data_IF_127882623724
#
_entry.id   IF_127882623724
#
_cell.length_a   1.000
_cell.length_b   1.000
_cell.length_c   1.000
_cell.angle_alpha   90.00
_cell.angle_beta   90.00
_cell.angle_gamma   90.00
#
_symmetry.space_group_name_H-M   'P 1'
#
loop_
_entity.id
_entity.type
_entity.pdbx_description
1 polymer ?
#
# COMPACT_ATOMS: atom_id res chain seq x y z
N UNK A 1 -15.06 -32.72 -20.44
CA UNK A 1 -14.22 -32.29 -21.98
C UNK A 1 -12.84 -31.33 -21.54
N UNK A 2 -11.84 -31.91 -21.40
CA UNK A 2 -10.60 -31.73 -21.10
C UNK A 2 -10.19 -30.30 -20.40
N UNK A 3 -10.05 -30.89 -19.18
CA UNK A 3 -8.85 -30.00 -18.60
C UNK A 3 -7.51 -30.36 -18.52
N UNK A 4 -6.57 -28.89 -19.01
CA UNK A 4 -5.43 -29.28 -19.73
C UNK A 4 -4.61 -30.04 -17.98
N UNK A 5 -3.58 -30.76 -18.23
CA UNK A 5 -2.95 -31.54 -17.12
C UNK A 5 -1.60 -31.34 -16.32
N UNK A 6 -1.05 -30.05 -16.35
CA UNK A 6 -0.09 -29.80 -16.35
C UNK A 6 0.17 -28.78 -14.89
N UNK A 7 -0.21 -28.83 -13.96
CA UNK A 7 -0.76 -28.41 -12.91
C UNK A 7 -1.42 -29.25 -11.72
N UNK A 8 -0.97 -30.23 -11.22
CA UNK A 8 -1.66 -31.24 -10.22
C UNK A 8 -2.07 -29.90 -8.60
N UNK A 9 -3.00 -28.84 -8.95
CA UNK A 9 -3.27 -28.53 -7.74
C UNK A 9 -4.56 -29.03 -7.01
N UNK A 10 -4.49 -29.26 -5.97
CA UNK A 10 -6.02 -29.66 -4.99
C UNK A 10 -6.90 -28.36 -5.42
N UNK A 11 -7.85 -28.77 -6.45
CA UNK A 11 -8.85 -27.79 -6.56
C UNK A 11 -9.85 -27.72 -5.52
N UNK A 12 -9.87 -28.66 -4.97
CA UNK A 12 -10.54 -28.44 -3.36
C UNK A 12 -9.86 -27.83 -2.46
N UNK A 13 -9.03 -27.77 -2.66
CA UNK A 13 -7.89 -26.97 -1.17
C UNK A 13 -8.00 -25.15 -1.71
N UNK A 14 -8.49 -24.90 -2.87
CA UNK A 14 -8.16 -23.36 -3.88
C UNK A 14 -9.58 -22.87 -3.61
N UNK A 15 -8.96 -21.17 -3.17
CA UNK A 15 -10.30 -20.59 -3.34
C UNK A 15 -10.03 -19.73 -5.10
N UNK A 16 -11.27 -19.41 -5.47
CA UNK A 16 -11.43 -18.06 -6.56
C UNK A 16 -11.67 -17.01 -6.04
N UNK A 17 -11.31 -15.86 -6.91
CA UNK A 17 -11.77 -14.95 -6.00
C UNK A 17 -13.36 -14.34 -6.42
N UNK A 18 -13.63 -14.98 -7.13
CA UNK A 18 -15.62 -15.15 -6.78
C UNK A 18 -16.00 -16.09 -5.86
N UNK A 19 -15.17 -17.05 -5.13
CA UNK A 19 -15.51 -17.28 -4.24
C UNK A 19 -15.46 -16.79 -2.66
N UNK A 20 -14.51 -16.52 -2.92
CA UNK A 20 -13.48 -15.34 -1.48
C UNK A 20 -14.89 -14.44 -1.70
N UNK A 21 -14.63 -13.46 -2.81
CA UNK A 21 -15.73 -12.56 -3.59
C UNK A 21 -17.27 -12.43 -2.52
N UNK A 22 -17.62 -13.98 -2.72
CA UNK A 22 -19.72 -14.29 -2.43
C UNK A 22 -18.85 -14.24 -0.66
N UNK A 23 -18.09 -14.93 0.11
CA UNK A 23 -17.54 -15.08 1.32
C UNK A 23 -17.89 -13.67 2.17
N UNK A 24 -17.29 -12.90 1.89
CA UNK A 24 -17.50 -11.28 1.73
C UNK A 24 -18.33 -9.74 1.87
N UNK A 25 -18.93 -10.97 0.91
CA UNK A 25 -20.08 -9.78 0.04
C UNK A 25 -19.88 -8.80 -0.74
N UNK A 26 -19.26 -9.07 -1.39
CA UNK A 26 -17.88 -8.33 -2.32
C UNK A 26 -17.92 -8.41 -4.01
N UNK A 27 -17.78 -8.16 -5.09
CA UNK A 27 -17.61 -8.56 -6.18
C UNK A 27 -16.18 -8.96 -6.10
N UNK A 28 -15.57 -10.70 -6.78
CA UNK A 28 -14.39 -10.91 -7.16
C UNK A 28 -13.51 -9.87 -8.02
N UNK A 29 -13.66 -8.73 -8.98
CA UNK A 29 -13.46 -7.71 -8.84
C UNK A 29 -12.20 -7.18 -8.04
N UNK A 30 -13.14 -6.75 -7.40
CA UNK A 30 -12.91 -6.15 -5.75
C UNK A 30 -11.62 -6.43 -4.57
N UNK A 31 -12.17 -7.65 -4.89
CA UNK A 31 -10.84 -8.98 -4.52
C UNK A 31 -9.70 -8.75 -5.14
N UNK A 32 -9.72 -8.77 -6.20
CA UNK A 32 -8.35 -8.95 -6.99
C UNK A 32 -7.61 -7.82 -6.94
N UNK A 33 -8.49 -6.13 -6.53
CA UNK A 33 -7.93 -5.09 -6.43
C UNK A 33 -7.41 -4.61 -4.75
N UNK A 34 -7.51 -5.61 -3.73
CA UNK A 34 -7.10 -5.98 -2.79
C UNK A 34 -5.90 -6.51 -2.93
N UNK A 35 -5.88 -7.64 -3.64
CA UNK A 35 -4.74 -8.30 -3.83
C UNK A 35 -3.21 -7.96 -4.45
N UNK A 36 -3.85 -6.68 -5.15
CA UNK A 36 -3.03 -5.86 -5.91
C UNK A 36 -2.59 -5.07 -5.43
N UNK A 37 -3.36 -4.29 -4.18
CA UNK A 37 -3.10 -3.32 -3.35
C UNK A 37 -1.37 -3.99 -1.85
N UNK A 38 -2.18 -5.16 -1.80
CA UNK A 38 -1.23 -6.20 -1.08
C UNK A 38 -0.11 -6.47 -1.80
N UNK A 39 -0.02 -6.11 -3.06
CA UNK A 39 1.22 -6.18 -3.80
C UNK A 39 1.62 -7.69 -4.23
N UNK A 40 0.51 -8.48 -4.23
CA UNK A 40 0.73 -10.08 -4.60
C UNK A 40 0.16 -10.14 -5.81
N UNK A 41 -0.88 -9.49 -7.03
CA UNK A 41 -0.70 -9.54 -8.09
C UNK A 41 -0.73 -8.32 -8.58
N UNK A 42 -0.57 -8.33 -10.12
CA UNK A 42 -0.47 -7.34 -10.90
C UNK A 42 -1.26 -7.88 -12.34
N UNK A 43 -1.76 -6.43 -12.81
CA UNK A 43 -2.25 -6.85 -14.12
C UNK A 43 -1.24 -6.99 -15.43
N UNK A 44 -1.42 -8.31 -16.12
CA UNK A 44 -0.86 -8.36 -17.41
C UNK A 44 -1.72 -8.89 -18.28
N UNK A 45 -1.60 -9.08 -19.36
CA UNK A 45 -2.13 -9.50 -20.50
C UNK A 45 -4.08 -9.76 -20.46
N UNK A 46 -4.40 -8.54 -20.07
CA UNK A 46 -5.51 -8.38 -19.41
C UNK A 46 -6.36 -9.11 -18.43
N UNK A 47 -5.26 -9.55 -17.80
CA UNK A 47 -5.75 -10.82 -16.51
C UNK A 47 -4.79 -9.54 -15.62
N UNK A 48 -4.75 -11.34 -14.40
CA UNK A 48 -3.76 -10.95 -13.23
C UNK A 48 -2.94 -12.16 -13.37
N UNK A 49 -1.45 -11.73 -12.60
CA UNK A 49 -0.60 -12.37 -12.44
C UNK A 49 0.38 -12.25 -11.50
N UNK A 50 0.50 -13.44 -10.41
CA UNK A 50 1.12 -12.98 -9.10
C UNK A 50 2.50 -13.38 -9.34
N UNK A 51 2.53 -12.51 -8.38
CA UNK A 51 4.07 -11.60 -8.20
C UNK A 51 4.73 -12.99 -6.49
N UNK A 52 5.76 -12.84 -6.31
CA UNK A 52 6.34 -13.91 -5.27
C UNK A 52 5.91 -13.90 -3.97
N UNK A 53 5.78 -12.04 -3.77
CA UNK A 53 5.11 -12.12 -2.27
C UNK A 53 3.82 -12.63 -2.44
N UNK A 54 2.94 -12.67 -3.62
CA UNK A 54 1.72 -13.75 -3.78
C UNK A 54 2.30 -14.65 -3.77
N UNK A 55 3.14 -15.77 -4.27
CA UNK A 55 3.34 -16.98 -4.44
C UNK A 55 3.72 -17.30 -2.95
N UNK A 56 4.21 -16.41 -1.97
CA UNK A 56 4.39 -16.85 -0.88
C UNK A 56 3.29 -17.04 0.22
N UNK A 57 2.31 -16.37 -0.10
CA UNK A 57 0.82 -15.74 0.29
C UNK A 57 -0.30 -16.99 -0.16
N UNK A 58 0.09 -18.49 -0.29
CA UNK A 58 -0.57 -18.94 -1.57
C UNK A 58 -1.64 -18.34 -2.70
N UNK A 59 -0.76 -17.78 -3.22
CA UNK A 59 -1.40 -17.38 -4.96
C UNK A 59 -1.05 -18.49 -6.04
N UNK A 60 -1.66 -19.11 -6.61
CA UNK A 60 -1.53 -19.97 -7.36
C UNK A 60 -1.52 -19.33 -9.00
N UNK A 61 -1.35 -20.20 -9.67
CA UNK A 61 -0.81 -18.68 -10.95
C UNK A 61 -1.81 -20.14 -12.02
N UNK A 62 -3.07 -19.38 -12.74
CA UNK A 62 -3.55 -20.42 -13.68
C UNK A 62 -3.67 -19.40 -15.02
N UNK A 63 -4.53 -20.41 -16.31
CA UNK A 63 -4.41 -19.73 -17.42
C UNK A 63 -6.15 -20.27 -17.80
N UNK A 64 -6.64 -18.76 -18.54
CA UNK A 64 -7.78 -19.77 -18.59
C UNK A 64 -7.84 -20.40 -20.11
N UNK A 65 -8.96 -20.34 -20.41
CA UNK A 65 -9.62 -21.29 -21.75
C UNK A 65 -9.10 -20.23 -22.80
N UNK A 66 -9.07 -18.67 -22.74
CA UNK A 66 -9.20 -17.87 -23.33
C UNK A 66 -7.73 -17.19 -23.32
N UNK A 67 -6.65 -17.79 -22.69
CA UNK A 67 -5.35 -17.66 -22.60
C UNK A 67 -4.73 -16.29 -21.39
N UNK A 68 -6.28 -15.84 -20.99
CA UNK A 68 -5.84 -14.71 -19.98
C UNK A 68 -5.65 -15.29 -18.46
N UNK A 69 -4.06 -14.96 -18.18
CA UNK A 69 -3.73 -15.26 -16.46
C UNK A 69 -4.80 -14.85 -15.83
N UNK A 70 -5.14 -15.73 -14.62
CA UNK A 70 -5.43 -15.44 -13.52
C UNK A 70 -5.14 -16.25 -12.26
N UNK A 71 -5.82 -15.67 -11.33
CA UNK A 71 -4.66 -15.91 -9.70
C UNK A 71 -5.74 -16.73 -8.80
N UNK A 72 -5.56 -18.39 -8.37
CA UNK A 72 -6.34 -19.36 -7.74
C UNK A 72 -5.17 -18.85 -6.18
N UNK A 73 -6.20 -19.03 -4.37
CA UNK A 73 -5.44 -18.72 -4.04
C UNK A 73 -5.81 -20.05 -2.65
N UNK A 74 -4.93 -20.34 -2.41
CA UNK A 74 -5.13 -21.54 -1.27
C UNK A 74 -6.12 -20.78 -0.36
N UNK A 75 -6.77 -22.02 1.04
CA UNK A 75 -7.78 -21.50 1.84
C UNK A 75 -7.23 -20.71 3.06
N UNK A 76 -6.25 -20.82 3.19
CA UNK A 76 -5.51 -20.38 4.26
C UNK A 76 -5.25 -18.64 3.79
N UNK A 77 -5.34 -17.83 2.93
CA UNK A 77 -5.84 -16.57 2.48
C UNK A 77 -6.82 -15.89 3.46
N UNK A 78 -7.76 -17.02 3.88
CA UNK A 78 -8.83 -16.09 4.71
C UNK A 78 -8.57 -16.17 5.70
N UNK A 79 -7.28 -16.43 6.01
CA UNK A 79 -7.07 -16.06 7.52
C UNK A 79 -5.79 -15.24 7.93
N UNK A 80 -5.15 -15.10 6.66
CA UNK A 80 -3.95 -13.68 6.32
C UNK A 80 -4.57 -12.25 7.04
N UNK A 81 -3.49 -11.96 8.28
CA UNK A 81 -4.13 -10.81 8.84
C UNK A 81 -4.27 -9.29 7.96
N UNK A 82 -3.07 -9.81 6.76
CA UNK A 82 -2.87 -8.50 6.16
C UNK A 82 -4.36 -8.20 5.05
N UNK A 83 -4.68 -9.71 4.44
CA UNK A 83 -5.73 -9.58 3.86
C UNK A 83 -7.14 -9.54 4.62
N UNK A 84 -7.45 -9.99 5.67
CA UNK A 84 -8.94 -9.92 6.70
C UNK A 84 -9.04 -8.06 6.91
N UNK A 85 -7.63 -7.53 7.48
CA UNK A 85 -7.30 -5.84 7.62
C UNK A 85 -7.69 -4.92 6.55
N UNK A 86 -7.39 -5.34 4.95
CA UNK A 86 -7.55 -4.55 4.15
C UNK A 86 -9.38 -4.95 3.55
N UNK A 87 -9.72 -5.58 3.61
CA UNK A 87 -11.23 -6.09 3.51
C UNK A 87 -11.76 -5.80 4.42
N UNK A 88 -11.68 -5.58 5.83
CA UNK A 88 -12.65 -4.82 6.61
C UNK A 88 -12.28 -3.47 6.52
N UNK A 89 -11.41 -3.01 6.34
CA UNK A 89 -10.99 -1.41 6.55
C UNK A 89 -12.01 -1.22 5.03
N UNK A 90 -11.89 -1.94 3.69
CA UNK A 90 -13.34 -1.10 2.52
C UNK A 90 -14.57 -1.36 2.82
N UNK A 91 -14.83 -2.01 3.77
CA UNK A 91 -16.66 -2.38 4.42
C UNK A 91 -16.79 -1.63 5.12
N UNK A 92 -16.04 -0.69 5.57
CA UNK A 92 -17.01 0.67 6.89
C UNK A 92 -16.78 -0.34 8.08
N UNK A 93 -15.72 -1.98 8.16
CA UNK A 93 -16.35 -2.52 9.35
C UNK A 93 -14.67 -1.97 10.06
N UNK A 94 -14.51 -0.43 10.00
CA UNK A 94 -13.93 -0.28 10.71
C UNK A 94 -14.15 -0.63 12.22
N UNK A 95 -14.02 -1.60 12.87
CA UNK A 95 -13.90 -1.22 14.30
C UNK A 95 -13.01 -0.72 14.72
N UNK A 96 -13.51 0.02 15.51
CA UNK A 96 -12.44 1.34 16.02
C UNK A 96 -10.62 1.18 16.39
N UNK A 97 -10.26 1.21 15.57
CA UNK A 97 -8.72 1.00 15.66
C UNK A 97 -8.36 2.13 16.13
N UNK A 98 -8.86 2.96 16.67
CA UNK A 98 -8.87 4.33 17.49
C UNK A 98 -8.74 3.90 18.93
N UNK A 99 -9.40 2.44 19.47
CA UNK A 99 -9.19 2.48 21.00
C UNK A 99 -9.10 1.27 21.40
N UNK A 100 -8.16 0.40 20.59
CA UNK A 100 -8.05 -0.76 21.86
C UNK A 100 -6.52 0.07 22.34
N UNK A 101 -6.21 -0.05 23.53
CA UNK A 101 -5.28 0.68 24.65
C UNK A 101 -4.52 -0.46 24.36
N UNK A 102 -3.72 -0.60 23.37
CA UNK A 102 -2.83 -1.92 23.28
C UNK A 102 -1.29 -1.00 23.33
N UNK A 103 -0.79 -0.29 24.52
CA UNK A 103 0.22 -0.77 25.29
C UNK A 103 1.27 0.81 23.95
N UNK A 104 0.82 1.85 24.30
CA UNK A 104 1.94 3.05 23.64
C UNK A 104 3.04 2.73 23.11
N UNK A 105 3.04 2.69 21.50
CA UNK A 105 4.59 2.68 20.83
C UNK A 105 4.65 4.15 21.01
N UNK A 106 5.76 4.96 20.79
CA UNK A 106 6.96 6.09 20.70
C UNK A 106 6.21 6.88 19.74
N UNK A 107 5.79 6.54 18.44
CA UNK A 107 4.99 7.58 17.24
C UNK A 107 3.72 8.09 17.81
N UNK A 108 3.24 7.67 18.66
CA UNK A 108 2.03 8.42 19.40
C UNK A 108 2.76 9.59 20.34
N UNK A 109 3.57 9.83 20.74
CA UNK A 109 4.08 10.92 21.15
C UNK A 109 4.31 11.99 20.10
N UNK A 110 4.77 11.72 18.68
CA UNK A 110 4.68 12.39 17.88
C UNK A 110 3.56 13.07 17.31
N UNK A 111 3.03 12.23 17.10
CA UNK A 111 1.10 12.14 16.91
C UNK A 111 0.54 13.47 17.91
N UNK A 112 1.08 13.32 18.76
CA UNK A 112 0.51 14.04 20.08
C UNK A 112 1.10 15.37 20.33
N UNK A 113 2.20 15.41 19.93
CA UNK A 113 3.55 16.93 19.54
C UNK A 113 2.73 17.48 18.32
N UNK A 114 2.24 16.94 17.44
CA UNK A 114 2.34 17.54 16.12
C UNK A 114 0.33 17.29 15.59
N UNK A 115 -0.36 17.70 16.36
CA UNK A 115 -1.92 17.32 15.13
C UNK A 115 -1.62 17.93 14.00
N UNK A 116 -2.62 16.97 12.95
CA UNK A 116 -2.94 16.93 11.74
C UNK A 116 -4.28 18.81 11.49
N UNK A 117 -3.84 19.78 11.66
CA UNK A 117 -4.40 20.86 12.00
C UNK A 117 -4.61 21.91 10.71
N UNK A 118 -3.47 21.21 9.44
CA UNK A 118 -3.51 21.90 8.16
C UNK A 118 -4.36 21.66 7.45
N UNK A 119 -5.51 22.12 6.55
CA UNK A 119 -5.77 21.19 5.63
C UNK A 119 -5.57 21.61 3.94
N UNK A 120 -5.69 20.41 3.17
CA UNK A 120 -4.71 20.65 1.94
C UNK A 120 -6.57 20.54 1.23
N UNK A 121 -6.10 20.79 -0.32
CA UNK A 121 -7.11 21.38 -1.37
C UNK A 121 -8.38 20.10 -1.41
N UNK A 122 -7.64 18.71 -1.64
CA UNK A 122 -7.88 17.52 -1.90
C UNK A 122 -9.02 17.15 -0.30
N UNK A 123 -8.87 17.45 0.48
CA UNK A 123 -9.44 17.15 1.73
C UNK A 123 -8.09 16.45 3.12
N UNK A 124 -7.25 16.25 3.25
CA UNK A 124 -6.42 15.93 3.72
C UNK A 124 -6.34 17.19 4.98
N UNK A 125 -5.99 16.20 6.20
CA UNK A 125 -5.29 16.90 7.47
C UNK A 125 -4.24 16.49 7.48
N UNK A 126 -3.42 17.13 7.25
CA UNK A 126 -1.62 17.08 7.75
C UNK A 126 -1.15 17.89 8.75
N UNK A 127 0.11 17.44 9.05
CA UNK A 127 0.67 17.68 10.59
C UNK A 127 1.84 18.79 10.59
N UNK A 128 2.58 19.56 8.48
CA UNK A 128 3.33 20.69 8.55
C UNK A 128 2.95 21.10 7.23
N UNK A 129 3.41 22.26 7.27
CA UNK A 129 3.42 23.47 5.63
C UNK A 129 3.88 22.30 4.79
N UNK A 130 4.98 22.50 5.11
CA UNK A 130 5.97 20.71 3.93
C UNK A 130 5.04 20.14 3.37
N UNK A 131 4.47 19.19 4.49
CA UNK A 131 3.37 18.11 4.01
C UNK A 131 2.23 18.70 2.98
N UNK A 132 1.81 19.87 3.35
CA UNK A 132 0.58 20.87 2.58
C UNK A 132 1.07 21.05 1.49
N UNK A 133 2.53 21.34 0.92
CA UNK A 133 2.83 21.43 -0.11
C UNK A 133 2.87 20.32 -1.15
N UNK A 134 3.82 19.32 -0.49
CA UNK A 134 3.70 17.89 -0.95
C UNK A 134 2.13 17.71 -1.44
N UNK A 135 1.19 17.47 -0.73
CA UNK A 135 0.20 16.82 -0.73
C UNK A 135 -0.75 18.08 -2.20
N UNK A 136 -0.23 18.91 -2.05
CA UNK A 136 -0.95 20.14 -2.99
C UNK A 136 -0.17 19.86 -4.59
N UNK A 137 0.91 19.66 -4.33
CA UNK A 137 1.66 19.21 -5.61
C UNK A 137 0.97 17.70 -6.54
N UNK A 138 1.07 16.91 -5.23
CA UNK A 138 0.23 15.54 -5.92
C UNK A 138 -1.13 15.28 -6.98
N UNK A 139 -1.88 16.59 -5.34
CA UNK A 139 -3.14 16.96 -6.13
C UNK A 139 -3.12 17.47 -7.37
N UNK A 140 -2.41 18.77 -7.31
CA UNK A 140 -3.08 19.58 -9.16
C UNK A 140 -2.40 18.86 -10.18
N UNK A 141 -1.31 17.85 -9.88
CA UNK A 141 -0.86 16.97 -11.12
C UNK A 141 -1.95 15.86 -11.28
N UNK A 142 -3.04 15.59 -10.37
CA UNK A 142 -4.03 14.45 -10.60
C UNK A 142 -3.35 13.25 -10.25
N UNK A 143 -2.23 13.23 -9.19
CA UNK A 143 -1.75 12.07 -8.91
C UNK A 143 -2.69 11.31 -7.70
N UNK A 144 -3.12 10.27 -7.62
CA UNK A 144 -4.15 9.42 -6.73
C UNK A 144 -3.19 9.17 -5.48
N UNK A 145 -3.60 9.53 -4.47
CA UNK A 145 -2.08 9.56 -3.10
C UNK A 145 -3.12 9.56 -1.86
N UNK A 146 -2.45 8.59 -0.92
CA UNK A 146 -3.33 8.87 0.72
C UNK A 146 -2.07 8.91 1.38
N UNK A 147 -2.85 9.76 2.53
CA UNK A 147 -1.94 10.34 3.61
C UNK A 147 -2.11 9.38 5.02
N UNK A 148 -0.70 9.33 5.46
CA UNK A 148 -1.03 8.94 6.98
C UNK A 148 -0.91 7.10 6.50
N UNK A 149 -0.77 6.33 5.74
CA UNK A 149 -1.62 5.41 5.17
C UNK A 149 -0.39 3.88 6.19
N UNK A 150 -0.81 3.14 6.62
CA UNK A 150 -0.16 2.28 6.96
C UNK A 150 0.47 1.02 6.24
N UNK A 151 1.83 0.84 6.16
CA UNK A 151 2.38 -0.30 5.54
C UNK A 151 1.65 -2.07 5.17
N UNK A 152 1.97 -2.35 4.13
CA UNK A 152 1.37 -3.57 4.07
C UNK A 152 2.45 -4.60 4.95
N UNK A 153 3.12 -4.77 6.21
CA UNK A 153 4.26 -5.52 6.98
C UNK A 153 3.65 -5.72 8.26
N UNK A 154 4.63 -6.38 9.05
CA UNK A 154 3.88 -6.85 10.04
C UNK A 154 4.11 -6.04 11.39
N UNK A 155 5.27 -5.60 10.79
CA UNK A 155 5.69 -4.07 11.87
C UNK A 155 4.83 -2.93 11.46
N UNK A 156 4.19 -2.18 12.65
CA UNK A 156 3.27 -1.34 13.01
C UNK A 156 4.17 0.19 12.03
N UNK A 157 3.88 0.58 10.90
CA UNK A 157 4.98 1.79 10.39
C UNK A 157 3.58 2.39 9.16
N UNK A 158 3.96 3.57 9.05
CA UNK A 158 3.37 4.31 8.61
C UNK A 158 4.02 5.22 7.67
N UNK A 159 3.72 5.59 6.36
CA UNK A 159 3.97 6.23 5.23
C UNK A 159 3.40 7.72 5.47
N UNK A 160 4.27 9.16 5.02
CA UNK A 160 3.52 9.85 4.88
C UNK A 160 2.71 10.07 3.52
N UNK A 161 2.79 9.56 2.64
CA UNK A 161 2.28 9.58 1.26
C UNK A 161 2.52 8.34 1.12
N UNK A 162 1.59 7.13 -0.19
CA UNK A 162 1.29 6.61 -0.82
C UNK A 162 0.77 6.73 -2.23
N UNK A 163 1.45 6.47 -3.07
CA UNK A 163 1.04 6.14 -4.36
C UNK A 163 0.73 4.91 -5.15
N UNK A 164 -0.72 4.56 -5.08
CA UNK A 164 -1.14 3.08 -5.39
C UNK A 164 -1.07 2.67 -6.51
N UNK A 165 -0.70 3.42 -7.76
CA UNK A 165 -0.77 3.03 -9.11
C UNK A 165 1.01 2.07 -8.88
N UNK A 166 1.77 3.33 -8.91
CA UNK A 166 3.39 2.36 -8.63
C UNK A 166 3.54 1.82 -7.57
N UNK A 167 2.58 1.64 -6.37
CA UNK A 167 3.02 0.91 -5.29
C UNK A 167 4.07 1.82 -4.60
N UNK A 168 4.26 3.36 -4.51
CA UNK A 168 5.43 3.91 -4.21
C UNK A 168 5.17 4.55 -3.30
N UNK A 169 6.28 4.81 -1.96
CA UNK A 169 5.78 5.20 -0.35
C UNK A 169 6.73 6.98 -0.83
N UNK A 170 6.28 8.04 -0.32
CA UNK A 170 7.04 8.89 0.04
C UNK A 170 7.09 9.15 1.59
N UNK A 171 8.55 9.80 1.78
CA UNK A 171 8.94 9.70 3.27
C UNK A 171 8.95 11.62 3.17
N UNK A 172 8.85 12.50 4.06
CA UNK A 172 8.89 14.16 4.71
C UNK A 172 10.20 13.85 5.71
N UNK A 173 11.40 13.81 5.51
CA UNK A 173 12.32 14.18 6.54
C UNK A 173 13.13 15.63 7.13
N UNK A 174 11.85 16.48 7.91
CA UNK A 174 12.07 17.83 7.92
C UNK A 174 12.73 17.81 9.33
N UNK A 175 13.19 16.73 10.60
CA UNK A 175 13.71 17.11 11.46
C UNK A 175 14.59 16.42 11.85
N UNK A 176 15.69 16.82 10.63
CA UNK A 176 16.86 15.48 11.19
C UNK A 176 18.25 16.05 12.26
N UNK A 177 17.84 17.10 13.13
CA UNK A 177 18.98 17.83 13.81
C UNK A 177 18.35 16.93 15.31
N UNK A 178 17.41 15.87 15.49
CA UNK A 178 17.21 15.36 17.01
C UNK A 178 17.21 14.10 16.45
N UNK A 179 18.39 13.53 17.44
CA UNK A 179 18.78 11.84 17.51
C UNK A 179 17.81 10.92 17.34
N UNK A 180 16.53 11.20 18.54
CA UNK A 180 15.54 10.05 18.28
C UNK A 180 14.94 10.47 16.72
N UNK A 181 14.82 11.30 16.25
CA UNK A 181 14.28 11.50 14.95
C UNK A 181 14.97 10.40 13.94
N UNK A 182 16.69 11.09 13.88
CA UNK A 182 17.48 10.54 13.01
C UNK A 182 17.30 8.79 13.18
N UNK A 183 17.06 7.92 14.41
CA UNK A 183 17.09 6.31 15.02
C UNK A 183 15.88 6.23 14.12
N UNK A 184 14.73 6.95 14.19
CA UNK A 184 13.61 6.69 13.76
C UNK A 184 14.04 6.70 11.75
N UNK A 185 14.19 7.64 11.30
CA UNK A 185 14.26 7.66 10.06
C UNK A 185 14.88 6.20 9.51
N UNK A 186 16.03 6.08 10.43
CA UNK A 186 17.07 5.07 10.51
C UNK A 186 16.03 3.81 10.25
N UNK A 187 14.93 3.39 10.83
CA UNK A 187 14.95 2.34 11.16
C UNK A 187 13.58 1.94 10.04
N UNK A 188 12.95 3.54 9.70
CA UNK A 188 11.90 3.09 8.63
C UNK A 188 12.77 3.04 7.05
N UNK A 189 13.80 3.45 6.80
CA UNK A 189 14.37 3.05 6.21
C UNK A 189 15.32 1.74 6.36
N UNK A 190 15.53 1.04 7.20
CA UNK A 190 15.54 -0.33 7.41
C UNK A 190 14.67 -1.33 6.89
N UNK A 191 13.24 -0.88 7.40
CA UNK A 191 12.08 -1.58 6.87
C UNK A 191 11.80 -1.28 5.15
N UNK A 192 11.82 -0.30 4.51
CA UNK A 192 11.68 -0.20 3.52
C UNK A 192 12.38 -0.95 2.75
N UNK A 193 14.02 -0.71 2.69
CA UNK A 193 15.01 -1.68 1.91
C UNK A 193 14.65 -3.63 2.83
N UNK A 194 14.15 -3.85 3.65
CA UNK A 194 14.46 -5.49 4.07
C UNK A 194 12.81 -5.51 3.16
N UNK A 195 11.91 -5.23 2.85
CA UNK A 195 10.69 -5.44 1.99
C UNK A 195 10.80 -5.05 0.69
N UNK A 196 11.82 -4.64 0.22
CA UNK A 196 12.39 -3.92 -1.47
C UNK A 196 11.15 -3.42 -1.67
N UNK A 197 10.66 -1.88 -0.92
CA UNK A 197 9.75 -1.11 -1.20
C UNK A 197 10.02 0.24 -2.12
N UNK A 198 9.27 0.56 -3.15
CA UNK A 198 9.99 1.60 -3.66
C UNK A 198 9.74 2.93 -3.46
N UNK A 199 10.91 3.49 -2.38
CA UNK A 199 10.92 5.13 -1.63
C UNK A 199 10.94 5.96 -2.52
N UNK A 200 10.46 7.72 -2.45
CA UNK A 200 11.01 8.40 -2.54
C UNK A 200 10.96 9.18 -1.40
N UNK A 201 12.32 10.08 -1.28
CA UNK A 201 12.64 10.64 0.10
C UNK A 201 12.31 11.97 -0.14
N UNK A 202 11.68 12.97 1.17
CA UNK A 202 12.12 14.28 0.88
C UNK A 202 12.69 15.14 1.77
N UNK A 203 13.24 15.97 1.98
CA UNK A 203 13.91 17.16 2.91
C UNK A 203 13.68 18.23 2.54
N UNK A 204 14.32 18.89 3.92
CA UNK A 204 13.92 20.58 3.93
C UNK A 204 14.52 21.51 2.14
N UNK A 205 15.60 21.03 1.66
CA UNK A 205 15.95 21.01 0.55
C UNK A 205 15.36 20.88 -1.09
N UNK A 206 14.92 19.86 -0.07
CA UNK A 206 13.80 19.84 -1.62
C UNK A 206 12.76 20.06 -1.64
N UNK A 207 12.24 20.87 -0.63
CA UNK A 207 10.48 21.45 -0.32
C UNK A 207 10.93 23.49 -1.09
N UNK A 208 12.02 23.57 -0.95
CA UNK A 208 12.47 24.76 -1.60
C UNK A 208 12.31 25.25 -2.65
N UNK A 209 12.43 23.88 -3.51
CA UNK A 209 12.48 23.73 -5.16
C UNK A 209 11.43 22.57 -5.33
N UNK A 210 10.18 21.83 -4.53
CA UNK A 210 9.51 21.17 -4.69
C UNK A 210 9.24 20.52 -5.93
N UNK A 211 8.93 21.50 -6.97
CA UNK A 211 7.62 21.37 -8.00
C UNK A 211 8.57 20.57 -8.65
N UNK A 212 10.56 21.13 -8.89
CA UNK A 212 10.97 20.52 -9.91
C UNK A 212 11.57 19.19 -9.32
N UNK A 213 12.01 19.24 -8.16
CA UNK A 213 12.53 18.33 -7.44
C UNK A 213 11.38 17.04 -6.96
N UNK A 214 10.48 17.10 -6.55
CA UNK A 214 9.44 15.75 -6.28
C UNK A 214 8.91 15.55 -8.04
N UNK A 215 8.73 16.54 -9.21
CA UNK A 215 8.52 15.92 -10.24
C UNK A 215 9.86 14.96 -11.13
N UNK A 216 10.93 15.17 -10.85
CA UNK A 216 12.10 14.94 -11.38
C UNK A 216 12.32 13.25 -10.66
N UNK A 217 11.34 13.06 -8.97
CA UNK A 217 11.83 11.58 -8.41
C UNK A 217 10.78 10.86 -9.09
N UNK A 218 9.40 11.66 -9.28
CA UNK A 218 8.53 11.03 -9.31
C UNK A 218 8.37 10.75 -11.25
N UNK A 219 9.37 11.13 -11.74
CA UNK A 219 9.27 10.76 -13.50
C UNK A 219 10.50 9.02 -13.29
N UNK A 220 11.44 8.91 -12.20
CA UNK A 220 11.77 7.89 -12.04
C UNK A 220 11.37 7.03 -11.43
N UNK A 221 10.01 7.23 -11.72
CA UNK A 221 9.22 5.52 -11.02
C UNK A 221 7.96 5.83 -12.15
N UNK A 222 8.55 6.30 -13.34
CA UNK A 222 6.93 6.05 -14.11
C UNK A 222 6.02 7.12 -13.74
N UNK A 223 6.18 8.16 -13.45
CA UNK A 223 4.64 8.87 -12.72
C UNK A 223 4.76 10.00 -13.51
N UNK A 224 3.79 10.33 -14.55
CA UNK A 224 4.15 11.47 -15.38
C UNK A 224 3.78 12.90 -14.51
N UNK A 225 4.30 14.39 -14.33
CA UNK A 225 3.90 15.46 -14.06
C UNK A 225 3.46 16.05 -14.90
N UNK A 226 3.07 16.74 -15.14
CA UNK A 226 2.08 17.57 -15.68
C UNK A 226 3.03 19.50 -16.19
#
# INVERSE_FOLDING_TARGET
MNLDLNQKTDYKETLSVTKIGKKYGIFGQKVNLFLSELGWIEKDKGGWVSTNAGKQNGAIQMVAKNSKPYVVWRKDLLDNKHFKTLINEAKGNVEDSLVEEKQLNESDDFRKKYPPTYRTPDGHRVRSRAEVMIDDFLYKNKIVHAYERKLNIDEEMYCDFYIPEKKLYIEYWGLEENEKYLDRKKTKLELYAKYNFNLIEINNNDVENLDEKLASKLRKHNINVD
#
